data_IF_572501115905
#
_entry.id   IF_572501115905
#
_cell.length_a   1.000
_cell.length_b   1.000
_cell.length_c   1.000
_cell.angle_alpha   90.00
_cell.angle_beta   90.00
_cell.angle_gamma   90.00
#
_symmetry.space_group_name_H-M   'P 1'
#
loop_
_entity.id
_entity.type
_entity.pdbx_description
1 polymer ?
#
# COMPACT_ATOMS: atom_id res chain seq x y z
N UNK A 1 20.47 -13.22 9.69
CA UNK A 1 20.49 -11.97 8.91
C UNK A 1 19.52 -11.26 9.12
N UNK A 2 19.30 -9.98 10.07
CA UNK A 2 17.99 -9.30 9.83
C UNK A 2 16.39 -9.76 8.61
N UNK A 3 17.44 -9.77 7.42
CA UNK A 3 16.23 -10.29 5.86
C UNK A 3 15.74 -11.85 6.20
N UNK A 4 16.69 -12.68 6.99
CA UNK A 4 15.68 -13.93 6.86
C UNK A 4 14.66 -14.03 8.54
N UNK A 5 14.78 -13.19 8.92
CA UNK A 5 13.80 -12.90 10.37
C UNK A 5 12.51 -12.46 9.73
N UNK A 6 12.62 -11.19 9.03
CA UNK A 6 11.87 -10.54 8.38
C UNK A 6 10.77 -11.52 7.33
N UNK A 7 11.43 -12.18 6.43
CA UNK A 7 11.02 -13.38 5.47
C UNK A 7 10.34 -14.49 5.56
N UNK A 8 11.03 -15.25 7.09
CA UNK A 8 10.54 -16.24 7.98
C UNK A 8 10.67 -16.74 9.34
N UNK A 9 10.50 -15.72 9.81
CA UNK A 9 10.56 -15.50 11.57
C UNK A 9 9.42 -15.71 11.90
N UNK A 10 8.93 -16.81 13.38
CA UNK A 10 7.75 -16.70 13.65
C UNK A 10 7.70 -16.05 14.60
N UNK A 11 8.88 -15.35 15.50
CA UNK A 11 8.65 -14.26 16.40
C UNK A 11 8.67 -12.88 15.76
N UNK A 12 8.39 -12.24 14.16
CA UNK A 12 8.99 -11.03 13.82
C UNK A 12 8.57 -9.70 14.80
N UNK A 13 7.46 -10.21 15.69
CA UNK A 13 6.64 -8.94 16.11
C UNK A 13 7.61 -8.27 17.57
N UNK A 14 7.91 -9.23 18.13
CA UNK A 14 8.85 -9.59 19.32
C UNK A 14 10.13 -8.51 18.90
N UNK A 15 10.56 -8.58 17.68
CA UNK A 15 11.87 -7.76 16.90
C UNK A 15 11.77 -6.58 16.18
N UNK A 16 10.85 -5.81 15.59
CA UNK A 16 9.99 -5.89 14.63
C UNK A 16 8.59 -5.43 15.07
N UNK A 17 7.61 -4.48 15.69
CA UNK A 17 6.77 -4.39 16.39
C UNK A 17 5.61 -3.56 15.26
N UNK A 18 6.42 -3.29 14.68
CA UNK A 18 5.94 -2.30 13.11
C UNK A 18 6.12 -3.02 11.88
N UNK A 19 6.39 -4.20 11.93
CA UNK A 19 6.40 -5.01 11.12
C UNK A 19 4.54 -5.63 10.17
N UNK A 20 4.03 -4.37 10.21
CA UNK A 20 2.79 -4.70 9.65
C UNK A 20 2.57 -3.40 8.54
N UNK A 21 1.22 -3.72 7.59
CA UNK A 21 0.78 -3.08 6.81
C UNK A 21 -0.39 -2.17 7.33
N UNK A 22 -1.00 -0.84 7.25
CA UNK A 22 -2.33 -0.46 7.54
C UNK A 22 -2.40 -0.20 6.14
N UNK A 23 -3.54 -0.66 5.83
CA UNK A 23 -4.52 -0.24 4.60
C UNK A 23 -6.16 1.01 4.78
N UNK A 24 -5.87 1.62 3.88
CA UNK A 24 -6.95 2.48 4.18
C UNK A 24 -7.97 2.77 2.68
N UNK A 25 -9.14 2.59 2.72
CA UNK A 25 -10.09 3.38 1.72
C UNK A 25 -10.74 4.52 1.90
N UNK A 26 -10.21 5.64 1.53
CA UNK A 26 -11.12 7.35 1.84
C UNK A 26 -11.93 7.31 0.67
N UNK A 27 -12.85 8.02 1.03
CA UNK A 27 -13.93 8.82 0.10
C UNK A 27 -13.49 10.12 -0.28
N UNK A 28 -13.33 10.66 -0.87
CA UNK A 28 -12.52 12.01 -1.47
C UNK A 28 -11.03 12.21 -1.66
N UNK A 29 -10.35 12.83 -1.31
CA UNK A 29 -8.68 13.34 -1.87
C UNK A 29 -8.33 13.54 -0.50
N UNK A 30 -8.83 13.22 0.56
CA UNK A 30 -8.41 13.46 2.28
C UNK A 30 -9.07 12.16 2.97
N UNK A 31 -8.38 12.60 4.13
CA UNK A 31 -8.18 11.33 4.84
C UNK A 31 -9.13 11.61 6.06
N UNK A 32 -10.63 11.94 5.41
CA UNK A 32 -11.18 12.88 6.67
C UNK A 32 -12.64 11.69 6.59
N UNK A 33 -12.93 11.18 5.56
CA UNK A 33 -13.57 10.19 5.65
C UNK A 33 -13.43 8.80 5.09
N UNK A 34 -13.28 7.85 6.17
CA UNK A 34 -13.01 6.34 5.75
C UNK A 34 -13.66 5.41 5.36
N UNK A 35 -13.66 5.13 3.88
CA UNK A 35 -14.92 3.95 3.41
C UNK A 35 -14.47 2.43 4.26
N UNK A 36 -13.47 1.84 4.04
CA UNK A 36 -13.10 0.88 4.37
C UNK A 36 -11.44 1.04 5.37
N UNK A 37 -11.09 0.11 6.26
CA UNK A 37 -9.86 -0.50 6.34
C UNK A 37 -9.67 -1.75 7.16
N UNK A 38 -8.13 -1.84 6.58
CA UNK A 38 -7.56 -3.25 7.10
C UNK A 38 -6.11 -2.79 8.07
N UNK A 39 -5.75 -4.04 8.68
CA UNK A 39 -4.45 -3.81 9.44
C UNK A 39 -3.75 -5.44 8.88
N UNK A 40 -2.46 -5.62 8.57
CA UNK A 40 -2.29 -6.47 7.70
C UNK A 40 -0.59 -6.86 8.79
N UNK A 41 -1.29 -8.18 9.56
CA UNK A 41 0.06 -8.77 10.22
C UNK A 41 0.80 -10.06 9.15
N UNK A 42 0.82 -9.61 8.11
CA UNK A 42 1.17 -10.81 6.96
C UNK A 42 2.95 -11.14 6.94
N UNK A 43 3.24 -12.17 7.02
CA UNK A 43 4.41 -12.59 6.80
C UNK A 43 4.77 -11.51 5.17
N UNK A 44 5.85 -10.77 5.06
CA UNK A 44 6.12 -9.64 4.02
C UNK A 44 5.95 -10.34 2.52
N UNK A 45 6.10 -11.96 2.14
CA UNK A 45 5.36 -12.26 0.66
C UNK A 45 4.11 -12.35 0.76
N UNK A 46 3.70 -12.74 1.99
CA UNK A 46 2.13 -12.71 1.90
C UNK A 46 1.03 -11.58 2.07
N UNK A 47 2.28 -10.32 2.78
CA UNK A 47 1.80 -9.06 2.79
C UNK A 47 1.35 -8.55 1.10
N UNK A 48 2.28 -8.44 0.61
CA UNK A 48 2.04 -7.93 -0.71
C UNK A 48 0.75 -8.71 -1.45
N UNK A 49 0.08 -9.98 -1.18
CA UNK A 49 -0.95 -10.23 -1.79
C UNK A 49 -2.14 -10.26 -1.14
N UNK A 50 -2.04 -9.66 0.37
CA UNK A 50 -3.23 -9.46 0.77
C UNK A 50 -3.28 -7.52 0.53
N UNK A 51 -2.09 -6.66 0.40
CA UNK A 51 -2.33 -5.49 0.03
C UNK A 51 -2.74 -5.34 -1.44
N UNK A 52 -2.37 -6.04 -2.65
CA UNK A 52 -3.27 -6.46 -3.82
C UNK A 52 -4.81 -6.77 -3.87
N UNK A 53 -4.93 -7.57 -2.76
CA UNK A 53 -6.29 -7.89 -2.46
C UNK A 53 -7.31 -6.72 -2.31
N UNK A 54 -6.82 -6.04 -1.42
CA UNK A 54 -7.37 -4.89 -0.71
C UNK A 54 -7.49 -3.67 -1.55
N UNK A 55 -6.68 -3.75 -2.32
CA UNK A 55 -6.82 -2.74 -3.49
C UNK A 55 -7.53 -2.79 -4.52
N UNK A 56 -7.74 -4.38 -4.92
CA UNK A 56 -8.55 -4.96 -6.35
C UNK A 56 -10.09 -4.97 -5.43
N UNK A 57 -10.44 -5.42 -4.45
CA UNK A 57 -11.67 -5.12 -4.07
C UNK A 57 -12.14 -3.83 -4.35
N UNK A 58 -10.96 -2.74 -3.91
CA UNK A 58 -11.83 -1.30 -3.99
C UNK A 58 -11.88 -0.72 -5.22
N UNK A 59 -10.90 -1.30 -5.96
CA UNK A 59 -11.34 -0.50 -7.39
C UNK A 59 -12.43 -1.32 -8.17
N UNK A 60 -12.94 -2.35 -7.72
CA UNK A 60 -14.11 -3.03 -8.65
C UNK A 60 -15.18 -2.53 -7.36
N UNK A 61 -15.58 -2.29 -6.34
CA UNK A 61 -16.38 -1.65 -5.58
C UNK A 61 -16.88 -0.31 -6.33
N UNK A 62 -15.25 0.63 -5.88
CA UNK A 62 -15.50 1.71 -5.90
C UNK A 62 -16.40 1.92 -7.56
N UNK A 63 -16.49 0.74 -8.60
CA UNK A 63 -17.28 0.70 -9.82
C UNK A 63 -18.58 0.84 -9.93
N UNK A 64 -19.05 -0.14 -8.84
CA UNK A 64 -20.34 -0.68 -8.54
C UNK A 64 -21.29 0.76 -8.20
N UNK A 65 -20.35 1.32 -6.96
CA UNK A 65 -21.04 2.86 -6.70
C UNK A 65 -21.25 3.67 -7.25
N UNK A 66 -20.60 3.93 -8.44
CA UNK A 66 -20.91 5.34 -9.48
C UNK A 66 -21.54 4.50 -10.56
N UNK A 67 -22.92 4.23 -10.51
CA UNK A 67 -23.96 3.83 -11.33
C UNK A 67 -23.79 5.19 -12.47
N UNK A 68 -23.52 6.89 -12.01
CA UNK A 68 -24.02 7.41 -13.26
C UNK A 68 -22.56 8.04 -13.97
N UNK A 69 -20.98 7.72 -13.27
CA UNK A 69 -19.75 7.98 -13.97
C UNK A 69 -19.06 6.59 -14.63
N UNK A 70 -19.67 5.59 -15.43
CA UNK A 70 -19.21 4.71 -16.18
C UNK A 70 -17.91 5.70 -16.85
N UNK A 71 -16.57 5.66 -16.25
CA UNK A 71 -15.17 6.41 -17.06
C UNK A 71 -14.33 5.03 -16.44
N UNK A 72 -14.49 4.04 -17.19
CA UNK A 72 -12.99 3.23 -16.81
C UNK A 72 -12.25 3.33 -15.70
N UNK A 73 -12.46 1.56 -14.96
CA UNK A 73 -11.86 1.07 -14.38
C UNK A 73 -10.36 1.59 -14.44
N UNK A 74 -9.95 2.55 -13.39
CA UNK A 74 -8.28 2.77 -13.26
C UNK A 74 -7.74 2.19 -14.11
N UNK A 75 -6.72 2.80 -14.86
CA UNK A 75 -5.93 2.27 -15.83
C UNK A 75 -4.78 2.05 -15.20
N UNK A 76 -4.26 1.77 -14.16
CA UNK A 76 -3.36 1.65 -13.57
C UNK A 76 -2.94 0.36 -13.66
N UNK A 77 -1.66 -0.47 -14.19
CA UNK A 77 -1.19 -1.39 -14.80
C UNK A 77 -0.89 -2.15 -12.99
N UNK A 78 -1.59 -3.31 -12.81
CA UNK A 78 -1.77 -3.88 -11.74
C UNK A 78 -0.12 -4.22 -11.31
N UNK A 79 1.05 -4.46 -12.40
CA UNK A 79 2.07 -4.96 -12.45
C UNK A 79 2.87 -3.66 -11.83
N UNK A 80 2.54 -2.32 -11.98
CA UNK A 80 3.44 -1.10 -11.61
C UNK A 80 2.76 -1.19 -10.34
N UNK A 81 1.19 -1.49 -9.86
CA UNK A 81 1.07 -1.02 -8.10
C UNK A 81 2.01 -2.38 -7.63
N UNK A 82 2.32 -3.33 -7.82
CA UNK A 82 2.64 -5.05 -7.21
C UNK A 82 4.17 -4.34 -6.98
N UNK A 83 4.50 -3.64 -7.86
CA UNK A 83 5.80 -3.15 -7.64
C UNK A 83 6.26 -2.12 -6.54
N UNK A 84 5.71 -1.08 -6.76
CA UNK A 84 5.40 -0.28 -5.73
C UNK A 84 5.43 -0.80 -3.97
N UNK A 85 4.50 -1.55 -4.15
CA UNK A 85 3.95 -2.56 -3.07
C UNK A 85 5.04 -3.18 -2.65
N UNK A 86 6.14 -3.97 -3.61
CA UNK A 86 6.92 -4.76 -3.26
C UNK A 86 8.16 -3.81 -2.51
N UNK A 87 8.29 -2.86 -3.63
CA UNK A 87 9.80 -1.80 -3.04
C UNK A 87 9.38 -1.44 -1.73
N UNK A 88 7.92 -0.80 -1.37
CA UNK A 88 7.75 -0.34 -0.18
C UNK A 88 8.04 -0.97 1.00
N UNK A 89 7.55 -2.81 0.65
CA UNK A 89 7.94 -3.92 1.64
C UNK A 89 9.55 -4.35 1.86
N UNK A 90 9.88 -4.02 0.77
CA UNK A 90 11.65 -4.31 0.67
C UNK A 90 12.69 -3.55 1.49
N UNK A 91 12.21 -2.24 0.83
CA UNK A 91 13.07 -1.02 1.41
C UNK A 91 12.77 -0.54 2.68
N UNK A 92 11.30 -0.97 3.66
CA UNK A 92 11.29 -0.10 4.74
C UNK A 92 12.13 -0.51 5.78
N UNK A 93 12.10 0.69 6.77
CA UNK A 93 13.12 0.40 7.91
C UNK A 93 11.62 0.08 9.47
N UNK A 94 12.16 -1.14 9.02
CA UNK A 94 11.34 -1.90 10.11
C UNK A 94 12.14 -2.12 11.35
N UNK A 95 12.94 -0.62 12.14
CA UNK A 95 13.26 -0.28 12.82
C UNK A 95 12.80 0.45 13.53
N UNK A 96 12.07 1.59 12.93
CA UNK A 96 11.07 2.76 13.62
C UNK A 96 9.94 2.46 13.98
N UNK A 97 9.57 2.62 15.35
CA UNK A 97 8.98 2.00 16.37
C UNK A 97 7.19 3.09 16.12
N UNK A 98 5.97 2.67 15.72
CA UNK A 98 4.92 3.62 15.29
C UNK A 98 4.96 4.13 13.87
N UNK A 99 6.31 3.24 13.28
CA UNK A 99 5.90 3.89 11.80
C UNK A 99 5.26 2.93 10.54
N UNK A 100 4.16 1.80 10.89
CA UNK A 100 3.72 0.79 9.67
C UNK A 100 3.96 1.45 8.09
N UNK A 101 4.22 0.82 7.38
CA UNK A 101 3.72 0.74 6.47
C UNK A 101 2.44 1.09 5.98
N UNK A 102 2.09 2.66 5.46
CA UNK A 102 0.91 2.54 5.05
C UNK A 102 0.24 2.81 3.46
N UNK A 103 -0.79 2.10 2.64
CA UNK A 103 -1.66 2.26 2.03
C UNK A 103 -2.74 2.68 1.95
N UNK A 104 -2.47 4.31 1.18
CA UNK A 104 -3.97 5.18 0.99
C UNK A 104 -4.79 4.59 0.02
N UNK A 105 -5.71 4.38 -0.20
CA UNK A 105 -6.79 4.39 -1.56
C UNK A 105 -8.03 5.42 -1.27
N UNK A 106 -7.33 6.41 -2.26
CA UNK A 106 -8.26 8.03 -2.60
C UNK A 106 -8.96 7.77 -4.04
N UNK A 107 -9.74 8.85 -4.10
CA UNK A 107 -11.20 8.34 -5.37
C UNK A 107 -9.90 9.31 -6.30
N UNK A 108 -8.92 9.67 -6.19
CA UNK A 108 -8.11 10.39 -7.56
C UNK A 108 -6.45 9.64 -7.43
N UNK A 109 -6.28 8.87 -6.33
CA UNK A 109 -4.49 8.64 -6.26
C UNK A 109 -4.74 7.19 -5.61
N UNK A 110 -3.40 6.85 -5.43
CA UNK A 110 -2.86 5.73 -4.04
C UNK A 110 -1.70 6.17 -3.70
N UNK A 111 -1.67 6.03 -2.65
CA UNK A 111 -0.23 6.28 -1.66
C UNK A 111 0.04 5.03 -1.41
N UNK A 112 1.47 4.75 -1.44
CA UNK A 112 2.06 4.09 -0.48
C UNK A 112 3.25 4.63 0.19
N UNK A 113 2.91 5.08 1.65
CA UNK A 113 4.17 5.46 2.78
C UNK A 113 4.83 4.56 3.17
N UNK A 114 6.26 4.31 3.24
CA UNK A 114 6.83 3.77 3.69
C UNK A 114 7.68 4.51 5.02
N UNK A 115 8.12 3.58 6.01
CA UNK A 115 9.42 4.41 6.98
C UNK A 115 10.90 4.27 6.80
N UNK A 116 10.66 4.23 5.00
CA UNK A 116 12.63 4.09 4.74
C UNK A 116 13.28 4.95 3.58
N UNK A 117 13.40 4.86 2.62
CA UNK A 117 13.87 5.16 1.33
C UNK A 117 13.10 4.22 -0.07
N UNK A 118 12.20 5.34 -0.66
CA UNK A 118 11.84 4.66 -1.88
C UNK A 118 12.84 5.27 -3.48
N UNK A 119 13.19 3.88 -3.97
CA UNK A 119 14.45 4.00 -4.83
C UNK A 119 14.26 5.10 -5.92
N UNK A 120 14.41 5.94 -6.31
CA UNK A 120 14.33 7.09 -7.27
C UNK A 120 14.55 5.81 -8.50
N UNK A 121 13.50 5.83 -9.55
CA UNK A 121 13.40 5.07 -10.64
C UNK A 121 11.93 4.65 -11.24
N UNK A 122 10.58 5.00 -10.58
CA UNK A 122 9.37 4.89 -10.60
C UNK A 122 8.57 6.25 -11.57
N UNK A 123 7.93 5.75 -12.75
CA UNK A 123 7.24 6.50 -13.32
C UNK A 123 5.93 7.61 -12.35
N UNK A 124 6.23 7.07 -11.13
CA UNK A 124 5.13 7.77 -9.87
C UNK A 124 5.94 8.86 -9.09
N UNK A 125 5.36 9.96 -9.04
CA UNK A 125 6.54 11.01 -8.24
C UNK A 125 6.28 10.46 -6.72
N UNK A 126 7.96 10.08 -6.57
CA UNK A 126 8.67 9.52 -5.25
C UNK A 126 8.65 10.83 -4.55
N UNK A 127 8.22 11.43 -3.30
CA UNK A 127 9.15 11.88 -2.84
C UNK A 127 9.51 10.78 -1.47
N UNK A 128 10.69 11.34 -1.22
CA UNK A 128 11.64 10.02 -0.18
C UNK A 128 11.15 8.77 0.58
N UNK A 129 9.90 9.32 0.55
CA UNK A 129 9.13 7.95 1.50
C UNK A 129 7.85 7.90 1.40
N UNK A 130 7.31 8.70 0.26
CA UNK A 130 5.94 8.16 -0.50
C UNK A 130 5.63 8.13 -1.51
N UNK A 131 5.02 7.01 -2.09
CA UNK A 131 4.42 6.95 -4.02
C UNK A 131 3.45 7.10 -4.00
N UNK A 132 2.93 8.12 -4.63
CA UNK A 132 2.07 8.76 -5.23
C UNK A 132 1.27 8.43 -6.49
N UNK A 133 0.27 6.90 -6.63
CA UNK A 133 0.13 6.66 -8.43
C UNK A 133 -1.16 7.62 -8.47
N UNK A 134 -1.13 8.00 -9.71
CA UNK A 134 -2.39 8.80 -10.06
C UNK A 134 -3.78 7.54 -10.69
N UNK A 135 -5.15 7.85 -10.21
CA UNK A 135 -6.34 6.93 -10.80
C UNK A 135 -6.16 7.30 -12.41
N UNK A 136 -5.48 8.22 -13.03
CA UNK A 136 -5.45 8.37 -14.35
C UNK A 136 -4.16 8.20 -14.68
N UNK A 137 -3.93 7.20 -15.67
CA UNK A 137 -2.64 6.78 -16.39
C UNK A 137 -1.99 7.86 -17.30
#
# INVERSE_FOLDING_TARGET
TKGAILLFGKEREHHFSDAWVQCGRFVGRDKADIFDHAELHDHLPQAVDSIMLFLKKHAMRGADFSEIRRKDVWSIPLGILREVVINALVHADYSQRGAPIRVAFFDDRIEVENPGMLLPGMTVKAQQSIAEIPADG
#
